data_IF_884478873721
#
_entry.id   IF_884478873721
#
_cell.length_a   1.000
_cell.length_b   1.000
_cell.length_c   1.000
_cell.angle_alpha   90.00
_cell.angle_beta   90.00
_cell.angle_gamma   90.00
#
_symmetry.space_group_name_H-M   'P 1'
#
loop_
_entity.id
_entity.type
_entity.pdbx_description
1 polymer ?
#
# COMPACT_ATOMS: atom_id res chain seq x y z
N UNK A 1 24.37 12.77 2.34
CA UNK A 1 22.59 13.12 2.51
C UNK A 1 22.24 11.35 2.01
N UNK A 2 21.44 10.74 2.78
CA UNK A 2 21.16 9.76 2.83
C UNK A 2 20.25 9.69 1.15
N UNK A 3 20.13 8.44 0.49
CA UNK A 3 19.37 8.18 -0.76
C UNK A 3 18.59 7.32 -0.78
N UNK A 4 17.37 7.52 -1.30
CA UNK A 4 16.45 6.41 -0.67
C UNK A 4 15.43 6.21 -2.20
N UNK A 5 14.82 5.10 -2.20
CA UNK A 5 14.26 4.08 -2.96
C UNK A 5 12.77 4.22 -2.55
N UNK A 6 11.46 4.76 -3.56
CA UNK A 6 10.40 4.85 -2.89
C UNK A 6 9.69 3.90 -4.10
N UNK A 7 8.44 3.38 -3.01
CA UNK A 7 7.96 1.93 -3.80
C UNK A 7 5.98 2.46 -3.25
N UNK A 8 5.05 2.53 -4.01
CA UNK A 8 3.75 2.45 -3.54
C UNK A 8 3.22 0.92 -4.26
N UNK A 9 2.08 0.40 -3.05
CA UNK A 9 1.42 -0.27 -3.11
C UNK A 9 0.06 -0.16 -3.39
N UNK A 10 -0.59 -0.25 -4.07
CA UNK A 10 -2.24 0.18 -4.43
C UNK A 10 -2.99 -1.06 -4.77
N UNK A 11 -3.89 -1.05 -3.83
CA UNK A 11 -4.96 -2.21 -3.49
C UNK A 11 -6.48 -1.68 -3.39
N UNK A 12 -6.87 -1.94 -4.74
CA UNK A 12 -8.24 -1.70 -5.15
C UNK A 12 -9.24 -2.88 -4.82
N UNK A 13 -10.13 -2.02 -4.21
CA UNK A 13 -11.61 -3.05 -3.58
C UNK A 13 -12.12 -3.61 -5.16
N UNK A 14 -12.30 -4.69 -5.18
CA UNK A 14 -12.53 -5.91 -6.11
C UNK A 14 -13.67 -6.09 -5.94
N UNK A 15 -15.06 -5.61 -7.31
CA UNK A 15 -16.39 -5.79 -6.50
C UNK A 15 -16.84 -4.71 -7.36
N UNK A 16 -18.21 -5.23 -7.84
CA UNK A 16 -19.22 -3.86 -8.66
C UNK A 16 -19.61 -2.87 -7.29
N UNK A 17 -19.98 -3.89 -6.39
CA UNK A 17 -20.45 -2.61 -5.24
C UNK A 17 -19.66 -2.42 -4.05
N UNK A 18 -18.17 -2.56 -4.48
CA UNK A 18 -17.03 -1.56 -3.22
C UNK A 18 -16.64 -2.95 -3.10
N UNK A 19 -16.13 -4.17 -3.43
CA UNK A 19 -16.17 -5.27 -3.35
C UNK A 19 -14.58 -5.42 -2.05
N UNK A 20 -14.38 -6.46 -1.04
CA UNK A 20 -13.48 -6.50 0.31
C UNK A 20 -12.41 -6.32 -0.23
N UNK A 21 -11.30 -5.94 0.21
CA UNK A 21 -9.46 -5.65 0.38
C UNK A 21 -9.88 -6.70 1.21
N UNK A 22 -8.11 -7.86 0.51
CA UNK A 22 -8.19 -8.70 0.89
C UNK A 22 -6.93 -8.26 1.77
N UNK A 23 -6.81 -8.36 3.27
CA UNK A 23 -6.82 -8.17 4.07
C UNK A 23 -4.81 -8.74 4.20
N UNK A 24 -5.28 -9.96 4.09
CA UNK A 24 -4.15 -11.13 4.38
C UNK A 24 -3.00 -11.08 3.00
N UNK A 25 -3.77 -10.87 2.04
CA UNK A 25 -2.85 -10.19 1.24
C UNK A 25 -1.72 -9.06 0.94
N UNK A 26 -2.44 -7.74 1.54
CA UNK A 26 -2.10 -6.72 2.07
C UNK A 26 -0.74 -7.19 3.11
N UNK A 27 -1.02 -7.85 3.98
CA UNK A 27 -0.16 -8.48 5.32
C UNK A 27 0.90 -9.30 4.41
N UNK A 28 0.83 -9.85 3.79
CA UNK A 28 1.97 -11.07 3.24
C UNK A 28 3.01 -9.85 2.35
N UNK A 29 2.00 -9.12 1.64
CA UNK A 29 3.32 -8.05 0.69
C UNK A 29 3.96 -6.86 1.70
N UNK A 30 3.57 -6.81 2.60
CA UNK A 30 4.26 -5.65 3.76
C UNK A 30 5.08 -6.58 4.16
N UNK A 31 4.87 -7.95 4.88
CA UNK A 31 6.30 -8.54 5.57
C UNK A 31 6.88 -8.91 4.81
N UNK A 32 6.68 -8.86 3.31
CA UNK A 32 7.51 -9.71 1.78
C UNK A 32 8.76 -8.01 1.60
N UNK A 33 8.35 -7.01 1.82
CA UNK A 33 8.92 -5.81 1.75
C UNK A 33 9.97 -6.13 2.89
N UNK A 34 9.25 -5.54 4.10
CA UNK A 34 9.72 -5.68 5.10
C UNK A 34 11.12 -6.14 5.61
N UNK A 35 11.16 -7.76 4.86
CA UNK A 35 12.30 -8.65 4.60
C UNK A 35 13.51 -8.34 3.60
N UNK A 36 12.72 -7.54 2.96
CA UNK A 36 13.71 -6.68 2.02
C UNK A 36 14.00 -5.63 1.99
N UNK A 37 14.11 -4.60 3.84
CA UNK A 37 14.80 -3.22 4.31
C UNK A 37 13.86 -2.38 3.41
N UNK A 38 12.63 -2.58 3.00
CA UNK A 38 11.40 -1.71 2.77
C UNK A 38 10.67 -1.36 4.36
N UNK A 39 10.57 0.14 4.71
CA UNK A 39 9.98 0.75 5.59
C UNK A 39 8.63 1.77 5.39
N UNK A 40 7.76 1.06 5.74
CA UNK A 40 6.07 2.03 5.20
C UNK A 40 6.27 3.32 6.40
N UNK A 41 6.31 4.64 5.43
CA UNK A 41 5.88 5.61 5.71
C UNK A 41 5.11 6.01 5.54
N UNK A 42 3.69 5.63 5.16
CA UNK A 42 2.35 6.17 5.42
C UNK A 42 1.33 5.10 4.47
N UNK A 43 0.19 5.77 5.03
CA UNK A 43 -0.76 5.22 4.18
C UNK A 43 -1.94 5.82 4.07
N UNK A 44 -2.58 5.92 2.87
CA UNK A 44 -3.83 6.64 1.84
C UNK A 44 -4.76 6.16 1.32
N UNK A 45 -5.84 6.38 1.64
CA UNK A 45 -7.08 5.79 1.08
C UNK A 45 -7.77 6.75 0.03
N UNK A 46 -7.71 6.32 -1.02
CA UNK A 46 -8.97 7.78 -2.19
C UNK A 46 -10.30 6.71 -1.85
N UNK A 47 -10.97 7.90 -1.13
CA UNK A 47 -12.20 7.90 -1.46
C UNK A 47 -13.07 8.22 -2.80
N UNK A 48 -14.22 7.71 -3.18
CA UNK A 48 -15.04 7.82 -4.53
C UNK A 48 -16.26 8.60 -3.78
N UNK A 49 -16.70 9.61 -4.47
CA UNK A 49 -17.73 9.68 -4.50
C UNK A 49 -18.80 9.10 -3.43
N UNK A 50 -19.19 9.72 -2.65
CA UNK A 50 -20.60 8.65 -2.03
C UNK A 50 -19.63 8.00 -0.81
N UNK A 51 -18.64 8.35 -0.46
CA UNK A 51 -17.81 7.10 0.34
C UNK A 51 -17.33 6.06 0.82
N UNK A 52 -17.54 5.70 -0.47
CA UNK A 52 -16.72 4.52 -1.11
C UNK A 52 -15.37 4.90 -0.90
N UNK A 53 -14.40 3.62 -0.77
CA UNK A 53 -13.22 3.52 -0.70
C UNK A 53 -12.96 2.65 -1.98
N UNK A 54 -11.74 3.43 -2.76
CA UNK A 54 -11.81 2.97 -4.42
C UNK A 54 -10.30 2.22 -4.87
N UNK A 55 -9.48 2.48 -3.31
CA UNK A 55 -8.27 1.97 -3.61
C UNK A 55 -7.62 2.62 -1.98
N UNK A 56 -6.60 1.56 -1.40
CA UNK A 56 -5.81 1.91 -0.18
C UNK A 56 -4.01 1.72 -0.81
N UNK A 57 -3.26 3.05 -0.95
CA UNK A 57 -2.32 3.28 -1.11
C UNK A 57 -1.12 2.99 0.09
N UNK A 58 -0.36 2.50 0.19
CA UNK A 58 0.81 2.32 1.16
C UNK A 58 2.17 2.20 0.54
N UNK A 59 2.88 3.63 1.08
CA UNK A 59 4.13 4.53 0.62
C UNK A 59 5.12 3.69 1.64
N UNK A 60 6.28 3.19 0.39
CA UNK A 60 7.66 2.68 1.18
C UNK A 60 8.56 3.34 0.90
N UNK A 61 9.36 2.68 1.79
CA UNK A 61 11.18 3.82 0.97
C UNK A 61 12.40 2.70 1.60
N UNK A 62 13.29 2.87 1.23
CA UNK A 62 14.26 2.04 1.33
C UNK A 62 15.63 2.97 1.20
N UNK A 63 16.94 2.65 1.48
CA UNK A 63 18.23 3.12 1.71
C UNK A 63 18.44 2.53 0.31
N UNK A 64 19.47 3.52 -0.44
CA UNK A 64 20.14 2.89 -1.85
C UNK A 64 20.99 3.52 -1.02
N UNK A 65 22.47 2.30 -1.14
CA UNK A 65 24.09 2.44 -1.13
C UNK A 65 24.75 3.38 -2.25
#
# INVERSE_FOLDING_TARGET
MDKFEYKLLCYKSTGFLGGSIDEKQIERDLNELGQKGWELVSTLNTNQAYGNSKCIIYNMKRLIE
#
